data_IF_987773002621
#
_entry.id   IF_987773002621
#
_cell.length_a   1.000
_cell.length_b   1.000
_cell.length_c   1.000
_cell.angle_alpha   90.00
_cell.angle_beta   90.00
_cell.angle_gamma   90.00
#
_symmetry.space_group_name_H-M   'P 1'
#
loop_
_entity.id
_entity.type
_entity.pdbx_description
1 polymer ?
#
# COMPACT_ATOMS: atom_id res chain seq x y z
N UNK A 1 10.34 6.67 19.38
CA UNK A 1 11.58 6.58 19.01
C UNK A 1 11.46 7.02 17.37
N UNK A 2 12.68 8.09 17.42
CA UNK A 2 12.44 9.06 16.29
C UNK A 2 13.19 8.04 14.95
N UNK A 3 12.34 8.93 14.32
CA UNK A 3 12.19 8.46 12.55
C UNK A 3 13.83 8.14 12.30
N UNK A 4 14.52 8.97 12.44
CA UNK A 4 16.09 9.25 11.49
C UNK A 4 16.83 9.07 12.79
N UNK A 5 17.32 8.51 14.22
CA UNK A 5 17.71 8.53 15.35
C UNK A 5 19.50 8.01 14.58
N UNK A 6 20.08 9.26 14.93
CA UNK A 6 21.76 9.27 14.74
C UNK A 6 22.60 9.31 16.35
N UNK A 7 22.86 8.19 16.34
CA UNK A 7 23.67 7.82 17.80
C UNK A 7 24.83 8.62 18.18
N UNK A 8 24.19 9.23 19.08
CA UNK A 8 25.63 10.43 19.59
C UNK A 8 26.93 10.04 20.30
N UNK A 9 26.82 8.63 20.80
CA UNK A 9 27.83 8.25 21.68
C UNK A 9 28.13 6.31 21.56
N UNK A 10 29.58 6.01 21.90
CA UNK A 10 30.56 4.82 21.30
C UNK A 10 30.36 3.84 22.56
N UNK A 11 29.46 4.34 23.53
CA UNK A 11 29.10 3.73 24.13
C UNK A 11 28.72 1.90 23.94
N UNK A 12 28.88 1.00 24.54
CA UNK A 12 28.39 -0.23 23.89
C UNK A 12 29.04 -0.74 22.88
N UNK A 13 29.67 -0.34 22.20
CA UNK A 13 30.59 -0.92 20.89
C UNK A 13 30.93 -2.46 20.42
N UNK A 14 31.39 -2.47 21.56
CA UNK A 14 31.50 -4.31 22.31
C UNK A 14 30.92 -5.16 21.60
N UNK A 15 31.15 -5.92 21.09
CA UNK A 15 30.12 -7.57 21.51
C UNK A 15 30.06 -8.40 22.42
N UNK A 16 28.72 -8.76 22.81
CA UNK A 16 28.64 -9.58 24.06
C UNK A 16 29.09 -10.58 23.98
N UNK A 17 28.79 -11.39 22.77
CA UNK A 17 30.73 -13.02 23.03
C UNK A 17 31.77 -12.36 23.53
N UNK A 18 32.27 -11.56 23.57
CA UNK A 18 33.63 -10.70 23.63
C UNK A 18 33.59 -10.06 25.00
N UNK A 19 32.50 -9.82 25.32
CA UNK A 19 32.24 -9.41 27.39
C UNK A 19 32.01 -10.89 27.86
N UNK A 20 31.37 -11.39 27.59
CA UNK A 20 30.66 -12.67 28.10
C UNK A 20 32.60 -13.59 28.42
N UNK A 21 32.81 -13.62 27.27
CA UNK A 21 34.22 -14.16 27.14
C UNK A 21 35.29 -13.62 28.44
N UNK A 22 35.10 -12.27 28.46
CA UNK A 22 36.10 -11.21 29.34
C UNK A 22 35.54 -11.15 30.81
N UNK A 23 34.45 -11.61 30.65
CA UNK A 23 33.35 -11.77 32.55
C UNK A 23 34.21 -13.15 32.64
N UNK A 24 34.00 -14.11 32.23
CA UNK A 24 34.40 -15.66 32.33
C UNK A 24 36.11 -15.59 33.06
N UNK A 25 36.71 -15.33 32.36
CA UNK A 25 38.63 -14.86 32.24
C UNK A 25 38.66 -14.24 33.78
N UNK A 26 37.74 -13.33 34.31
CA UNK A 26 38.37 -12.74 35.07
C UNK A 26 37.30 -13.02 36.35
N UNK A 27 36.24 -14.18 36.47
CA UNK A 27 35.28 -14.66 37.40
C UNK A 27 36.21 -16.42 37.55
N UNK A 28 36.99 -16.82 36.67
CA UNK A 28 37.82 -17.71 37.25
C UNK A 28 39.08 -17.68 37.54
N UNK A 29 39.34 -16.40 37.89
CA UNK A 29 40.37 -16.07 38.35
C UNK A 29 41.86 -15.98 37.87
N UNK A 30 41.67 -16.89 36.27
CA UNK A 30 43.13 -16.53 35.34
C UNK A 30 43.46 -15.27 35.36
N UNK A 31 42.83 -13.98 34.90
CA UNK A 31 43.39 -12.61 34.90
C UNK A 31 42.33 -11.64 35.38
N UNK A 32 43.37 -10.63 35.99
CA UNK A 32 42.68 -9.33 36.71
C UNK A 32 42.49 -8.79 35.47
N UNK A 33 41.30 -7.89 36.21
CA UNK A 33 40.04 -7.18 34.80
C UNK A 33 40.85 -5.65 34.27
N UNK A 34 42.24 -5.63 34.84
CA UNK A 34 42.73 -4.34 34.11
C UNK A 34 43.51 -4.96 32.69
N UNK A 35 43.86 -6.46 32.61
CA UNK A 35 44.94 -7.35 31.96
C UNK A 35 43.53 -7.76 30.79
N UNK A 36 42.96 -8.26 31.75
CA UNK A 36 41.87 -8.68 30.62
C UNK A 36 40.73 -7.47 29.76
N UNK A 37 40.76 -5.98 30.23
CA UNK A 37 40.61 -5.32 29.67
C UNK A 37 41.35 -4.70 28.00
N UNK A 38 42.43 -4.88 28.34
CA UNK A 38 43.84 -4.46 27.18
C UNK A 38 43.41 -5.18 26.38
N UNK A 39 43.68 -6.67 26.96
CA UNK A 39 43.08 -8.36 25.76
C UNK A 39 42.36 -7.69 24.86
N UNK A 40 40.93 -8.08 25.10
CA UNK A 40 40.12 -7.99 25.01
C UNK A 40 39.89 -6.57 24.13
N UNK A 41 40.18 -5.57 24.71
CA UNK A 41 39.60 -3.58 24.17
C UNK A 41 38.57 -3.57 24.66
N UNK A 42 38.08 -3.93 25.66
CA UNK A 42 36.84 -3.58 26.56
C UNK A 42 37.20 -2.13 27.77
N UNK A 43 36.09 -1.66 27.85
CA UNK A 43 35.91 -0.48 28.95
C UNK A 43 36.15 -1.44 30.25
N UNK A 44 37.15 -0.80 31.08
CA UNK A 44 37.45 -1.44 32.13
C UNK A 44 36.09 -1.10 33.37
N UNK A 45 35.77 -0.25 33.51
CA UNK A 45 34.09 0.04 33.95
C UNK A 45 33.18 -0.50 34.25
N UNK A 46 33.03 -1.09 32.78
CA UNK A 46 31.83 -1.77 32.03
C UNK A 46 32.27 -3.39 32.40
N UNK A 47 33.91 -3.73 32.28
CA UNK A 47 33.99 -5.00 32.34
C UNK A 47 33.57 -5.37 34.27
N UNK A 48 34.29 -4.67 35.07
CA UNK A 48 34.23 -4.47 36.57
C UNK A 48 32.53 -4.51 36.66
N UNK A 49 31.80 -4.09 36.25
CA UNK A 49 30.25 -4.00 36.48
C UNK A 49 29.49 -5.04 36.16
N UNK A 50 29.77 -6.05 35.04
CA UNK A 50 29.44 -7.14 34.41
C UNK A 50 29.82 -8.31 35.32
N UNK A 51 31.15 -8.29 35.51
CA UNK A 51 32.13 -9.18 36.75
C UNK A 51 31.15 -9.20 38.30
N UNK A 52 31.09 -8.00 38.81
CA UNK A 52 30.28 -8.07 39.72
C UNK A 52 28.79 -8.46 39.73
N UNK A 53 28.03 -8.34 38.33
CA UNK A 53 26.80 -8.68 38.25
C UNK A 53 26.68 -10.54 38.28
N UNK A 54 27.65 -10.78 37.61
CA UNK A 54 27.83 -12.51 37.80
C UNK A 54 28.72 -13.15 38.80
N UNK A 55 29.52 -12.41 39.86
CA UNK A 55 29.48 -13.03 41.43
C UNK A 55 28.54 -12.89 42.17
N UNK A 56 27.32 -12.13 41.75
CA UNK A 56 25.87 -12.05 42.83
C UNK A 56 24.92 -13.24 42.03
N UNK A 57 24.78 -12.83 40.54
CA UNK A 57 23.81 -13.87 40.09
C UNK A 57 24.67 -14.51 38.84
N UNK A 58 25.35 -16.02 39.63
CA UNK A 58 25.83 -16.91 38.01
C UNK A 58 24.81 -16.59 36.83
N UNK A 59 23.81 -16.76 37.14
CA UNK A 59 22.82 -16.62 35.60
C UNK A 59 23.09 -15.40 34.83
N UNK A 60 23.39 -14.31 35.36
CA UNK A 60 22.85 -13.05 35.01
C UNK A 60 23.90 -12.56 33.53
N UNK A 61 23.09 -12.28 32.61
CA UNK A 61 23.26 -11.91 31.01
C UNK A 61 24.17 -10.98 30.80
N UNK A 62 24.89 -10.78 29.50
CA UNK A 62 25.09 -9.58 29.22
C UNK A 62 24.26 -8.89 28.57
N UNK A 63 23.65 -7.88 29.27
CA UNK A 63 22.75 -7.25 28.61
C UNK A 63 23.18 -5.83 27.93
N UNK A 64 22.94 -5.54 26.61
CA UNK A 64 23.14 -4.47 25.66
C UNK A 64 22.10 -4.10 25.34
N UNK A 65 21.16 -3.82 26.08
CA UNK A 65 19.80 -2.72 25.61
C UNK A 65 20.40 -1.70 25.82
N UNK A 66 20.24 -0.48 25.04
CA UNK A 66 20.72 0.90 25.17
C UNK A 66 19.21 1.48 25.25
N UNK A 67 19.39 2.24 26.23
CA UNK A 67 18.28 3.48 26.00
C UNK A 67 16.86 3.06 26.44
N UNK A 68 15.66 3.91 26.79
CA UNK A 68 14.43 4.01 27.16
C UNK A 68 13.31 3.20 26.56
N UNK A 69 14.06 3.22 24.96
CA UNK A 69 12.85 2.88 23.76
C UNK A 69 13.04 1.04 23.50
N UNK A 70 12.38 0.01 23.68
CA UNK A 70 12.61 -1.33 23.26
C UNK A 70 10.68 -1.28 22.38
N UNK A 71 10.96 -2.62 21.43
CA UNK A 71 10.25 -2.74 21.23
C UNK A 71 9.15 -2.77 22.47
N UNK A 72 7.65 -3.33 21.61
CA UNK A 72 6.23 -3.19 22.42
C UNK A 72 5.94 -4.74 22.31
N UNK A 73 6.24 -5.12 21.16
CA UNK A 73 5.52 -5.89 21.06
C UNK A 73 6.98 -7.11 21.33
N UNK A 74 6.54 -8.02 21.44
CA UNK A 74 7.25 -9.70 21.17
C UNK A 74 7.22 -9.98 19.59
N UNK A 75 8.46 -10.72 18.99
CA UNK A 75 7.79 -11.47 18.17
C UNK A 75 7.45 -12.00 17.08
N UNK A 76 6.79 -12.62 18.53
CA UNK A 76 5.18 -13.63 18.03
C UNK A 76 4.56 -12.46 18.00
N UNK A 77 4.21 -11.35 18.49
CA UNK A 77 2.84 -10.46 18.55
C UNK A 77 2.97 -9.87 17.44
N UNK A 78 4.27 -9.33 16.97
CA UNK A 78 4.38 -8.37 15.69
C UNK A 78 4.24 -9.74 14.43
N UNK A 79 4.58 -10.93 13.99
CA UNK A 79 4.52 -11.50 13.51
C UNK A 79 2.94 -12.08 13.33
N UNK A 80 1.95 -12.02 14.35
CA UNK A 80 0.62 -12.29 14.43
C UNK A 80 0.00 -11.12 13.56
N UNK A 81 0.24 -9.77 14.05
CA UNK A 81 -0.13 -8.74 13.10
C UNK A 81 -0.08 -8.72 12.22
N UNK A 82 1.40 -9.20 11.33
CA UNK A 82 1.64 -8.83 9.81
C UNK A 82 0.54 -9.94 9.32
N UNK A 83 0.30 -10.94 9.91
CA UNK A 83 -0.94 -11.95 9.37
C UNK A 83 -2.00 -11.38 9.26
N UNK A 84 -2.55 -10.89 10.14
CA UNK A 84 -3.87 -10.46 10.24
C UNK A 84 -3.60 -9.28 9.16
N UNK A 85 -3.09 -8.42 8.78
CA UNK A 85 -2.66 -7.26 8.09
C UNK A 85 -2.92 -8.27 6.43
N UNK A 86 -2.22 -9.43 6.17
CA UNK A 86 -2.03 -10.23 5.12
C UNK A 86 -4.05 -10.69 4.65
N UNK A 87 -4.04 -11.30 5.76
CA UNK A 87 -5.73 -12.03 5.68
C UNK A 87 -6.33 -10.70 5.43
N UNK A 88 -6.88 -9.71 6.15
CA UNK A 88 -7.59 -8.22 5.65
C UNK A 88 -7.20 -8.11 4.20
N UNK A 89 -5.98 -7.80 3.83
CA UNK A 89 -5.87 -7.68 1.91
C UNK A 89 -6.33 -8.47 1.45
N UNK A 90 -6.64 -9.66 1.78
CA UNK A 90 -6.78 -11.00 1.19
C UNK A 90 -8.67 -11.08 1.06
N UNK A 91 -8.78 -10.53 1.62
CA UNK A 91 -10.26 -10.29 1.34
C UNK A 91 -10.57 -8.36 1.24
N UNK A 92 -9.77 -7.86 0.69
CA UNK A 92 -10.01 -6.54 0.47
C UNK A 92 -10.41 -5.50 1.18
N UNK A 93 -10.01 -5.99 2.30
CA UNK A 93 -10.41 -5.23 3.67
C UNK A 93 -9.10 -4.20 4.19
N UNK A 94 -8.37 -3.85 2.91
CA UNK A 94 -7.26 -3.37 3.41
C UNK A 94 -7.69 -2.31 4.50
N UNK A 95 -5.98 -2.43 5.69
CA UNK A 95 -5.86 -0.95 6.68
C UNK A 95 -4.91 -0.25 5.99
N UNK A 96 -5.36 0.90 6.52
CA UNK A 96 -5.09 2.18 6.72
C UNK A 96 -3.77 2.12 7.67
N UNK A 97 -2.55 3.10 7.54
CA UNK A 97 -1.64 3.48 8.64
C UNK A 97 -2.19 3.78 9.43
N UNK A 98 -4.00 4.14 9.65
CA UNK A 98 -4.02 5.41 10.94
C UNK A 98 -4.57 4.29 11.45
N UNK A 99 -5.64 2.83 11.08
CA UNK A 99 -6.16 1.71 11.45
C UNK A 99 -4.75 0.61 12.35
N UNK A 100 -3.79 0.73 11.56
CA UNK A 100 -2.64 -0.42 12.40
C UNK A 100 -2.06 0.40 13.47
N UNK A 101 -2.37 1.63 13.56
CA UNK A 101 -1.85 2.55 14.82
C UNK A 101 -2.66 2.17 15.80
N UNK A 102 -4.27 2.31 15.34
CA UNK A 102 -4.98 1.92 16.35
C UNK A 102 -5.40 0.51 17.29
N UNK A 103 -4.70 -0.35 15.67
CA UNK A 103 -4.95 -2.22 16.39
C UNK A 103 -3.51 -2.17 17.08
N UNK A 104 -2.66 -1.54 17.12
CA UNK A 104 -1.30 -1.59 17.96
C UNK A 104 -1.78 -1.30 19.12
N UNK A 105 -2.76 -0.06 19.26
CA UNK A 105 -2.94 0.20 20.75
C UNK A 105 -4.01 -0.68 21.47
N UNK A 106 -5.01 -1.36 20.57
CA UNK A 106 -5.66 -2.28 21.24
C UNK A 106 -5.01 -3.20 21.37
N UNK A 107 -4.36 -4.03 20.57
CA UNK A 107 -2.95 -5.16 20.98
C UNK A 107 -2.49 -5.30 22.19
N UNK A 108 -1.85 -3.54 22.46
CA UNK A 108 -0.87 -4.09 24.08
C UNK A 108 -1.84 -3.63 25.29
N UNK A 109 -2.72 -3.01 24.88
CA UNK A 109 -4.09 -2.72 26.21
C UNK A 109 -4.63 -4.81 26.47
N UNK A 110 -4.71 -5.39 25.20
CA UNK A 110 -5.10 -6.49 25.59
C UNK A 110 -4.55 -7.19 26.24
N UNK A 111 -3.16 -7.49 25.58
CA UNK A 111 -1.97 -8.08 26.25
C UNK A 111 -1.22 -7.63 27.23
N UNK A 112 -1.74 -6.61 28.04
CA UNK A 112 -1.17 -5.99 29.50
C UNK A 112 0.05 -5.03 29.19
N UNK A 113 0.31 -5.06 27.72
CA UNK A 113 1.72 -4.59 27.63
C UNK A 113 2.30 -3.34 28.04
N UNK A 114 3.28 -2.99 29.13
CA UNK A 114 3.58 -1.55 28.90
C UNK A 114 3.88 -0.74 27.55
N UNK A 115 2.98 0.34 27.75
CA UNK A 115 3.32 0.70 26.35
C UNK A 115 3.40 2.62 26.27
N UNK A 116 4.10 2.82 25.84
CA UNK A 116 4.20 4.86 25.72
C UNK A 116 3.33 5.46 24.62
N UNK A 117 2.39 4.42 24.29
CA UNK A 117 0.96 5.09 23.40
C UNK A 117 0.07 6.07 24.13
N UNK A 118 -0.53 6.95 22.87
CA UNK A 118 -1.56 7.96 23.18
C UNK A 118 -2.74 7.58 24.02
N UNK A 119 -3.16 7.66 24.68
CA UNK A 119 -4.38 7.10 25.69
C UNK A 119 -5.60 7.99 25.31
N UNK A 120 -5.70 9.34 24.99
CA UNK A 120 -6.36 10.06 24.54
C UNK A 120 -7.07 9.69 22.85
N UNK A 121 -5.85 9.24 22.36
CA UNK A 121 -6.15 9.06 20.88
C UNK A 121 -6.31 7.78 20.80
N UNK A 122 -5.82 7.12 21.00
CA UNK A 122 -6.08 5.13 21.96
C UNK A 122 -5.14 5.15 20.36
N UNK A 123 -3.85 5.27 20.09
CA UNK A 123 -3.74 4.88 19.36
C UNK A 123 -1.86 5.46 19.65
N UNK A 124 -0.90 4.27 18.88
CA UNK A 124 0.35 4.18 18.36
C UNK A 124 0.80 5.62 17.59
N UNK A 125 2.30 6.17 18.16
CA UNK A 125 2.72 7.01 17.38
C UNK A 125 3.09 6.71 16.20
N UNK A 126 2.82 7.68 15.08
CA UNK A 126 3.57 7.76 13.91
C UNK A 126 4.58 6.66 13.50
N UNK A 127 6.03 7.19 14.10
CA UNK A 127 7.03 6.65 14.27
C UNK A 127 7.51 4.72 14.37
N UNK A 128 6.38 4.59 15.36
CA UNK A 128 6.27 3.88 15.70
C UNK A 128 5.44 2.43 14.25
N UNK A 129 4.67 3.06 13.54
CA UNK A 129 4.30 2.87 12.96
C UNK A 129 5.24 2.22 11.50
N UNK A 130 6.02 3.55 11.25
CA UNK A 130 7.33 3.70 10.17
C UNK A 130 8.26 2.62 10.64
N UNK A 131 8.51 2.52 11.80
CA UNK A 131 9.43 1.69 12.29
C UNK A 131 8.77 -0.28 11.93
N UNK A 132 7.84 -0.41 12.36
CA UNK A 132 6.88 -1.48 12.32
C UNK A 132 6.78 -1.82 10.53
N UNK A 133 6.89 -1.26 9.48
CA UNK A 133 6.92 -1.26 8.60
C UNK A 133 8.05 -1.78 8.07
N UNK A 134 9.20 -1.17 8.57
CA UNK A 134 10.53 -0.77 8.13
C UNK A 134 11.15 -2.34 8.25
N UNK A 135 10.82 -2.56 9.57
CA UNK A 135 11.10 -4.13 10.04
C UNK A 135 10.69 -5.05 9.07
N UNK A 136 9.33 -5.16 8.76
CA UNK A 136 8.40 -6.07 7.72
C UNK A 136 8.40 -5.36 6.43
N UNK A 137 9.56 -5.05 6.07
CA UNK A 137 9.66 -5.11 4.15
C UNK A 137 8.96 -5.57 3.54
N UNK A 138 8.41 -6.39 3.32
CA UNK A 138 7.49 -7.44 2.89
C UNK A 138 5.84 -6.62 2.87
N UNK A 139 5.37 -5.62 3.37
CA UNK A 139 4.64 -4.97 3.41
C UNK A 139 4.56 -3.18 2.96
N UNK A 140 3.66 -2.99 2.06
CA UNK A 140 4.10 -1.72 1.62
C UNK A 140 2.92 -1.24 1.78
N UNK A 141 3.05 0.19 1.34
CA UNK A 141 1.59 1.46 1.72
C UNK A 141 0.84 1.39 -0.16
N UNK A 142 0.20 1.12 -0.76
CA UNK A 142 -0.95 1.49 -1.93
C UNK A 142 -1.73 1.88 -2.13
N UNK A 143 -2.23 2.57 -3.05
CA UNK A 143 -3.36 3.02 -3.21
C UNK A 143 -4.23 1.86 -3.66
N UNK A 144 -5.56 1.49 -3.21
CA UNK A 144 -6.50 0.33 -3.49
C UNK A 144 -7.20 0.53 -4.48
N UNK A 145 -7.52 -0.37 -5.82
CA UNK A 145 -8.57 -0.02 -7.19
C UNK A 145 -9.91 -0.29 -6.16
N UNK A 146 -10.83 0.35 -6.63
CA UNK A 146 -12.68 0.26 -5.96
C UNK A 146 -12.71 -0.29 -6.66
N UNK A 147 -13.03 -1.86 -6.44
CA UNK A 147 -13.43 -2.86 -7.08
C UNK A 147 -15.03 -3.11 -6.24
N UNK A 148 -15.75 -3.21 -7.00
CA UNK A 148 -17.33 -3.72 -6.29
C UNK A 148 -17.28 -5.10 -5.84
N UNK A 149 -18.31 -5.34 -4.97
CA UNK A 149 -18.57 -6.52 -4.29
C UNK A 149 -19.08 -8.13 -5.17
N UNK A 150 -20.08 -7.10 -6.27
CA UNK A 150 -20.27 -7.87 -7.36
C UNK A 150 -19.24 -8.54 -8.48
N UNK A 151 -18.36 -7.93 -8.52
CA UNK A 151 -16.89 -7.87 -9.21
C UNK A 151 -15.75 -8.52 -8.49
N UNK A 152 -15.38 -8.56 -7.31
CA UNK A 152 -15.21 -9.67 -6.31
C UNK A 152 -15.65 -10.72 -5.92
N UNK A 153 -17.02 -11.07 -5.98
CA UNK A 153 -17.65 -12.28 -6.18
C UNK A 153 -17.80 -13.20 -7.41
N UNK A 154 -17.89 -12.15 -8.40
CA UNK A 154 -18.13 -12.88 -9.93
C UNK A 154 -16.41 -13.66 -10.03
N UNK A 155 -15.45 -12.58 -9.82
CA UNK A 155 -13.95 -13.11 -10.37
C UNK A 155 -13.76 -14.37 -9.45
N UNK A 156 -14.16 -15.58 -9.12
CA UNK A 156 -13.68 -16.54 -8.76
C UNK A 156 -13.67 -18.08 -9.84
N UNK A 157 -12.32 -18.69 -9.55
CA UNK A 157 -11.59 -19.79 -10.63
C UNK A 157 -12.52 -20.16 -11.50
N UNK A 158 -13.61 -20.99 -10.37
CA UNK A 158 -14.61 -21.49 -11.67
C UNK A 158 -15.55 -21.01 -12.32
N UNK A 159 -15.81 -19.53 -12.12
CA UNK A 159 -16.90 -18.93 -12.49
C UNK A 159 -15.88 -18.75 -14.38
N UNK A 160 -14.78 -17.93 -13.80
CA UNK A 160 -14.31 -17.41 -15.03
C UNK A 160 -13.46 -18.94 -15.86
N UNK A 161 -13.32 -20.23 -15.47
CA UNK A 161 -13.23 -21.49 -16.21
C UNK A 161 -14.50 -21.48 -17.41
N UNK A 162 -15.19 -21.50 -16.14
CA UNK A 162 -16.78 -21.82 -17.33
C UNK A 162 -16.95 -20.93 -18.36
N UNK A 163 -16.76 -19.47 -18.14
CA UNK A 163 -16.71 -18.48 -19.22
C UNK A 163 -15.94 -18.57 -20.20
N UNK A 164 -14.46 -19.11 -20.37
CA UNK A 164 -13.78 -19.64 -20.91
C UNK A 164 -14.04 -20.48 -21.88
N UNK A 165 -14.21 -21.82 -21.76
CA UNK A 165 -14.76 -23.06 -22.03
C UNK A 165 -16.13 -22.55 -22.85
N UNK A 166 -17.18 -21.67 -22.29
CA UNK A 166 -18.36 -21.51 -23.08
C UNK A 166 -17.65 -20.48 -24.11
N UNK A 167 -16.94 -19.63 -24.18
CA UNK A 167 -16.57 -18.89 -24.93
C UNK A 167 -15.54 -19.50 -26.15
N UNK A 168 -15.09 -20.62 -25.67
CA UNK A 168 -13.66 -21.38 -26.68
C UNK A 168 -14.71 -22.12 -27.43
N UNK A 169 -15.78 -23.00 -26.85
CA UNK A 169 -16.81 -23.65 -27.30
C UNK A 169 -17.18 -23.11 -28.64
N UNK A 170 -18.02 -21.56 -28.25
CA UNK A 170 -18.28 -21.05 -29.35
C UNK A 170 -17.34 -20.64 -30.84
N UNK A 171 -16.69 -19.89 -30.30
CA UNK A 171 -15.34 -19.80 -31.21
C UNK A 171 -14.78 -20.69 -31.98
N UNK A 172 -14.92 -21.59 -31.91
CA UNK A 172 -14.01 -23.32 -32.32
C UNK A 172 -15.85 -23.56 -33.57
N UNK A 173 -16.68 -23.58 -33.04
CA UNK A 173 -17.95 -24.49 -33.44
C UNK A 173 -18.17 -23.11 -34.49
N UNK A 174 -18.77 -21.63 -34.39
CA UNK A 174 -18.98 -20.76 -35.11
C UNK A 174 -17.85 -20.57 -36.12
N UNK A 175 -16.05 -20.92 -35.99
CA UNK A 175 -14.98 -20.42 -36.32
C UNK A 175 -15.02 -19.36 -36.78
N UNK A 176 -15.10 -18.21 -35.28
CA UNK A 176 -15.30 -16.57 -35.49
C UNK A 176 -13.24 -16.57 -35.29
N UNK A 177 -12.70 -15.62 -36.17
CA UNK A 177 -11.93 -15.20 -36.60
C UNK A 177 -11.25 -14.05 -35.46
N UNK A 178 -10.15 -13.48 -34.95
CA UNK A 178 -10.03 -12.89 -34.47
C UNK A 178 -10.48 -11.33 -34.52
N UNK A 179 -10.47 -10.81 -35.83
CA UNK A 179 -11.11 -9.96 -36.50
C UNK A 179 -12.48 -9.86 -36.77
N UNK A 180 -13.05 -10.92 -35.72
CA UNK A 180 -14.34 -10.81 -35.83
C UNK A 180 -14.86 -10.70 -33.86
N UNK A 181 -13.96 -10.89 -33.43
CA UNK A 181 -13.84 -10.48 -31.97
C UNK A 181 -13.55 -8.93 -31.32
N UNK A 182 -14.14 -8.59 -30.90
CA UNK A 182 -14.89 -7.10 -30.58
C UNK A 182 -15.06 -6.82 -28.81
N UNK A 183 -13.75 -6.49 -28.27
CA UNK A 183 -14.19 -5.84 -26.94
C UNK A 183 -14.88 -4.23 -27.42
N UNK A 184 -15.54 -4.13 -26.84
CA UNK A 184 -16.45 -2.81 -26.07
C UNK A 184 -16.30 -2.37 -24.85
N UNK A 185 -16.22 -1.16 -24.28
CA UNK A 185 -16.19 -0.29 -23.39
C UNK A 185 -16.27 0.92 -23.40
N UNK A 186 -17.23 1.53 -22.49
CA UNK A 186 -17.54 2.86 -22.20
C UNK A 186 -16.12 3.22 -21.32
N UNK A 187 -15.81 4.46 -21.94
CA UNK A 187 -15.04 5.73 -21.40
C UNK A 187 -15.75 7.02 -21.28
N UNK A 188 -15.67 7.56 -20.19
CA UNK A 188 -16.22 8.75 -19.81
C UNK A 188 -15.03 9.88 -19.76
N UNK A 189 -15.14 10.38 -21.00
CA UNK A 189 -14.26 11.85 -21.26
C UNK A 189 -15.12 12.91 -20.39
N UNK A 190 -14.22 13.54 -19.55
CA UNK A 190 -14.81 15.07 -18.44
C UNK A 190 -14.11 16.23 -19.30
N UNK A 191 -14.98 17.24 -19.19
CA UNK A 191 -14.57 18.61 -19.79
C UNK A 191 -13.39 18.99 -18.89
N UNK A 192 -14.02 19.06 -17.78
CA UNK A 192 -13.30 19.49 -16.65
C UNK A 192 -11.93 18.57 -16.26
N UNK A 193 -10.61 19.03 -15.97
CA UNK A 193 -9.83 18.12 -15.82
C UNK A 193 -10.40 17.41 -14.06
N UNK A 194 -10.12 16.96 -13.47
CA UNK A 194 -10.58 16.44 -12.16
C UNK A 194 -9.32 16.55 -11.40
N UNK A 195 -7.81 16.72 -11.91
CA UNK A 195 -6.83 16.85 -11.11
C UNK A 195 -5.92 18.22 -12.15
N UNK A 196 -5.07 19.20 -11.35
CA UNK A 196 -4.64 20.67 -11.96
C UNK A 196 -3.16 19.90 -12.09
N UNK A 197 -2.76 20.28 -12.83
CA UNK A 197 -0.86 20.05 -13.01
C UNK A 197 -0.85 20.80 -11.88
N UNK A 198 0.85 20.64 -11.33
CA UNK A 198 1.16 21.72 -9.90
C UNK A 198 1.66 22.57 -10.49
N UNK A 199 1.25 24.19 -9.91
CA UNK A 199 1.25 25.59 -10.36
C UNK A 199 2.50 25.98 -9.63
N UNK A 200 3.48 27.03 -10.18
CA UNK A 200 4.22 27.41 -8.72
C UNK A 200 3.93 28.69 -8.23
N UNK A 201 3.09 28.61 -6.84
CA UNK A 201 3.37 29.43 -5.94
C UNK A 201 3.74 29.93 -4.83
N UNK A 202 3.70 30.89 -4.09
CA UNK A 202 4.21 31.31 -3.10
C UNK A 202 4.95 30.56 -1.82
N UNK A 203 6.08 30.41 -1.32
CA UNK A 203 6.45 29.77 -0.65
C UNK A 203 5.78 29.74 0.72
N UNK A 204 5.00 28.57 1.35
CA UNK A 204 3.87 28.88 2.46
C UNK A 204 2.60 28.95 2.00
N UNK A 205 2.11 29.44 1.18
CA UNK A 205 0.56 29.58 0.61
C UNK A 205 0.08 28.23 0.94
N UNK A 206 -1.52 27.80 1.48
CA UNK A 206 -1.64 26.94 1.40
C UNK A 206 -2.79 26.51 0.51
N UNK A 207 -3.48 27.51 0.22
CA UNK A 207 -4.05 27.62 -0.87
C UNK A 207 -3.92 28.25 -2.14
N UNK A 208 -4.11 27.49 -3.17
CA UNK A 208 -3.77 28.29 -4.62
C UNK A 208 -5.21 28.06 -5.19
N UNK A 209 -5.53 29.02 -6.04
CA UNK A 209 -6.67 29.13 -6.32
C UNK A 209 -6.44 28.54 -7.80
N UNK A 210 -7.04 27.97 -9.18
CA UNK A 210 -7.18 27.84 -10.53
C UNK A 210 -8.37 27.72 -10.70
N UNK A 211 -8.83 29.20 -11.51
CA UNK A 211 -9.59 29.02 -12.13
C UNK A 211 -10.03 27.97 -13.20
N UNK A 212 -11.56 27.44 -13.20
CA UNK A 212 -11.97 26.33 -14.09
C UNK A 212 -13.23 26.54 -15.06
N UNK A 213 -12.95 25.87 -16.61
CA UNK A 213 -14.13 26.46 -16.76
C UNK A 213 -15.94 26.18 -16.26
N UNK A 214 -15.71 25.92 -15.18
CA UNK A 214 -17.53 25.41 -14.73
C UNK A 214 -17.19 24.75 -13.13
N UNK A 215 -18.31 24.84 -12.71
CA UNK A 215 -18.54 23.75 -11.16
C UNK A 215 -18.34 22.56 -11.34
N UNK A 216 -19.16 22.02 -12.49
CA UNK A 216 -19.63 20.70 -12.57
C UNK A 216 -18.98 20.52 -14.39
N UNK A 217 -18.66 19.61 -14.69
CA UNK A 217 -18.84 19.30 -16.34
C UNK A 217 -19.61 17.93 -16.24
N UNK A 218 -20.24 18.35 -17.73
CA UNK A 218 -21.28 17.54 -18.31
C UNK A 218 -19.98 16.46 -19.19
N UNK A 219 -20.25 14.83 -18.66
CA UNK A 219 -19.22 14.23 -19.31
C UNK A 219 -19.75 13.70 -20.37
N UNK A 220 -18.98 13.31 -21.08
CA UNK A 220 -19.42 12.85 -22.80
C UNK A 220 -19.10 11.56 -22.38
N UNK A 221 -19.94 10.11 -22.71
CA UNK A 221 -19.50 8.90 -22.88
C UNK A 221 -18.85 8.59 -24.23
N UNK A 222 -17.74 8.20 -24.55
CA UNK A 222 -16.97 7.38 -25.50
C UNK A 222 -16.98 5.97 -25.59
N UNK A 223 -17.54 5.50 -26.30
CA UNK A 223 -17.70 4.10 -26.63
C UNK A 223 -16.45 3.31 -27.71
N UNK A 224 -15.87 2.58 -26.83
CA UNK A 224 -14.34 2.34 -27.81
C UNK A 224 -14.73 0.71 -28.18
N UNK A 225 -14.61 0.51 -29.63
CA UNK A 225 -14.72 -0.60 -29.90
C UNK A 225 -13.25 -1.18 -30.61
N UNK A 226 -12.39 -2.32 -29.88
CA UNK A 226 -11.23 -2.90 -30.67
C UNK A 226 -11.36 -4.03 -30.84
N UNK A 227 -10.97 -4.69 -32.06
CA UNK A 227 -10.43 -5.79 -32.46
C UNK A 227 -9.81 -6.72 -32.03
N UNK A 228 -9.92 -8.31 -31.48
CA UNK A 228 -8.30 -8.91 -31.41
C UNK A 228 -7.21 -9.16 -32.28
N UNK A 229 -7.85 -8.61 -33.47
CA UNK A 229 -6.85 -8.15 -34.42
C UNK A 229 -5.87 -7.15 -34.38
N UNK A 230 -6.89 -5.99 -33.51
CA UNK A 230 -5.63 -4.47 -33.47
C UNK A 230 -7.03 -3.82 -34.12
N UNK A 231 -8.19 -3.81 -35.06
CA UNK A 231 -8.89 -2.89 -35.69
C UNK A 231 -9.85 -2.55 -34.87
N UNK A 232 -9.69 -0.90 -34.96
CA UNK A 232 -10.28 0.15 -34.16
C UNK A 232 -11.69 0.43 -34.89
N UNK A 233 -12.94 0.11 -34.58
CA UNK A 233 -14.33 0.83 -34.94
C UNK A 233 -14.32 2.17 -35.16
N UNK A 234 -14.79 2.74 -35.44
CA UNK A 234 -14.76 4.94 -35.37
C UNK A 234 -15.70 4.85 -33.47
N UNK A 235 -15.45 5.64 -33.35
CA UNK A 235 -15.55 6.11 -31.84
C UNK A 235 -17.78 6.28 -31.65
N UNK A 236 -17.80 5.75 -30.74
CA UNK A 236 -19.94 6.37 -30.53
C UNK A 236 -19.33 7.46 -29.41
N UNK A 237 -19.71 8.64 -29.59
CA UNK A 237 -19.84 9.46 -28.57
C UNK A 237 -21.40 10.18 -27.71
N UNK A 238 -21.57 9.90 -26.90
CA UNK A 238 -22.74 10.14 -26.10
C UNK A 238 -22.96 11.35 -25.23
N UNK A 239 -23.75 12.41 -25.98
CA UNK A 239 -23.88 13.51 -25.34
C UNK A 239 -24.84 13.57 -24.45
N UNK A 240 -24.86 14.19 -22.95
CA UNK A 240 -25.90 13.78 -21.97
C UNK A 240 -26.92 15.40 -22.56
N UNK A 241 -27.32 14.86 -23.53
CA UNK A 241 -28.46 16.46 -24.16
C UNK A 241 -29.91 15.23 -24.42
N UNK A 242 -31.09 15.85 -24.44
CA UNK A 242 -32.26 15.71 -25.08
C UNK A 242 -31.74 16.13 -26.69
N UNK A 243 -31.53 17.05 -27.14
CA UNK A 243 -31.32 16.93 -28.42
C UNK A 243 -29.59 16.84 -29.12
N UNK A 244 -29.67 16.27 -30.26
CA UNK A 244 -28.43 16.25 -30.78
C UNK A 244 -28.03 17.88 -31.31
N UNK A 245 -26.96 18.32 -31.43
CA UNK A 245 -26.80 19.38 -32.11
C UNK A 245 -25.46 18.88 -32.98
N UNK A 246 -26.00 19.98 -34.37
CA UNK A 246 -24.46 19.60 -35.36
C UNK A 246 -23.59 19.92 -35.01
N UNK A 247 -22.90 21.00 -34.36
CA UNK A 247 -22.05 21.76 -33.26
C UNK A 247 -21.00 20.67 -32.65
N UNK A 248 -21.79 19.38 -32.45
CA UNK A 248 -20.44 17.97 -31.80
C UNK A 248 -20.07 17.22 -33.17
N UNK A 249 -20.58 17.60 -34.10
CA UNK A 249 -19.91 16.62 -35.49
C UNK A 249 -18.63 17.52 -35.69
N UNK A 250 -18.35 18.64 -35.51
CA UNK A 250 -17.02 19.44 -35.49
C UNK A 250 -15.86 18.88 -34.77
N UNK A 251 -14.93 18.46 -35.48
CA UNK A 251 -13.71 18.45 -35.40
C UNK A 251 -13.61 16.59 -34.98
N UNK A 252 -14.41 15.87 -35.40
CA UNK A 252 -14.45 14.45 -35.14
C UNK A 252 -13.46 13.69 -35.60
N UNK A 253 -13.19 12.69 -35.01
CA UNK A 253 -12.26 11.56 -35.84
C UNK A 253 -13.36 10.50 -37.34
N UNK A 254 -12.45 10.76 -38.02
CA UNK A 254 -12.84 10.20 -39.15
C UNK A 254 -14.05 9.26 -38.92
N UNK A 255 -15.60 8.96 -39.33
CA UNK A 255 -16.64 7.56 -39.02
C UNK A 255 -17.18 7.53 -38.12
N UNK A 256 -16.48 8.62 -36.91
CA UNK A 256 -17.41 8.97 -35.30
C UNK A 256 -18.66 9.01 -35.99
N UNK A 257 -19.17 8.35 -35.00
CA UNK A 257 -21.00 8.50 -34.26
C UNK A 257 -21.36 9.02 -33.06
N UNK A 258 -22.40 9.93 -33.49
CA UNK A 258 -22.96 10.63 -32.62
C UNK A 258 -24.16 10.58 -32.25
N UNK A 259 -24.78 10.24 -30.59
CA UNK A 259 -25.89 9.73 -29.81
C UNK A 259 -25.62 11.21 -28.71
N UNK A 260 -27.15 11.28 -28.46
CA UNK A 260 -27.35 12.46 -27.39
C UNK A 260 -28.98 11.79 -26.69
N UNK A 261 -28.73 12.06 -25.47
CA UNK A 261 -29.53 11.44 -24.17
C UNK A 261 -29.44 11.99 -22.59
N UNK A 262 -30.33 12.26 -22.30
CA UNK A 262 -30.50 12.68 -21.14
C UNK A 262 -29.66 12.42 -20.29
N UNK A 263 -29.08 10.98 -20.00
CA UNK A 263 -28.24 10.08 -19.31
C UNK A 263 -26.44 10.57 -19.77
N UNK A 264 -26.43 10.80 -20.89
CA UNK A 264 -25.27 10.66 -21.35
C UNK A 264 -24.55 9.41 -21.28
N UNK A 265 -25.22 8.41 -21.36
CA UNK A 265 -25.17 6.68 -20.92
C UNK A 265 -25.32 5.94 -22.27
N UNK A 266 -24.92 4.67 -22.60
CA UNK A 266 -25.97 3.84 -23.05
C UNK A 266 -26.87 3.46 -22.53
N UNK A 267 -28.11 3.47 -23.50
CA UNK A 267 -29.52 2.74 -22.95
C UNK A 267 -29.55 2.21 -24.05
N UNK A 268 -30.51 0.74 -24.18
CA UNK A 268 -31.04 -0.26 -24.55
C UNK A 268 -31.20 -0.06 -26.03
N UNK A 269 -31.30 1.23 -26.59
CA UNK A 269 -31.78 1.82 -27.74
C UNK A 269 -30.44 2.16 -28.84
N UNK A 270 -28.95 1.96 -28.38
CA UNK A 270 -28.08 2.17 -29.34
C UNK A 270 -28.04 0.74 -30.09
N UNK A 271 -27.69 0.18 -31.37
CA UNK A 271 -27.33 -0.25 -32.17
C UNK A 271 -25.89 0.05 -32.82
N UNK A 272 -25.35 -0.04 -32.75
CA UNK A 272 -24.04 -0.45 -33.44
C UNK A 272 -24.05 -1.30 -34.36
N UNK A 273 -24.60 -1.27 -35.93
CA UNK A 273 -24.54 -2.10 -36.68
C UNK A 273 -23.58 -1.53 -37.96
N UNK A 274 -22.60 -2.33 -37.68
CA UNK A 274 -21.74 -2.31 -39.04
C UNK A 274 -22.36 -2.94 -40.20
N UNK A 275 -22.82 -2.52 -41.14
CA UNK A 275 -23.54 -2.95 -42.49
C UNK A 275 -22.02 -3.75 -43.22
N UNK A 276 -21.53 -5.39 -43.06
CA UNK A 276 -20.13 -5.65 -44.15
C UNK A 276 -21.08 -5.90 -45.08
N UNK A 277 -20.78 -4.71 -46.20
CA UNK A 277 -20.55 -5.09 -47.52
C UNK A 277 -19.51 -5.82 -48.11
#
# INVERSE_FOLDING_TARGET
MVRNYIRKTDRQRWSSETMERAVAVVVSGVMGSKKVSIQFQLPQTTLKGYVKKRRTDPNSVIDKTAGKYHCIFTQDQEVELVVYLKDMQKRLFGLTLKELRKLAYQLAVRNGCEHPFNKDTEMAGEDWAHSFMRRHSELCSRKPEATSGARAMGFNPPAVAQFFTLSNKIIIEKKITCERIYNCDETCITVIPNQHSRVIANRGQRQVGVLTSAERGNTVTAEICCSAAGNFMPPLLIFPRQKKRQEFELGLPPGAWIAANDSGRMTSVFRMVQEVY
#
